data_IF_721803025123
#
_entry.id   IF_721803025123
#
_cell.length_a   1.000
_cell.length_b   1.000
_cell.length_c   1.000
_cell.angle_alpha   90.00
_cell.angle_beta   90.00
_cell.angle_gamma   90.00
#
_symmetry.space_group_name_H-M   'P 1'
#
loop_
_entity.id
_entity.type
_entity.pdbx_description
1 polymer ?
#
# COMPACT_ATOMS: atom_id res chain seq x y z
N UNK A 1 -2.74 -15.31 -6.96
CA UNK A 1 -2.36 -14.76 -5.72
C UNK A 1 -1.27 -15.20 -5.49
N UNK A 2 -0.58 -14.07 -4.44
CA UNK A 2 1.19 -14.43 -4.60
C UNK A 2 1.63 -13.36 -3.58
N UNK A 3 3.04 -13.27 -3.57
CA UNK A 3 3.69 -11.95 -2.74
C UNK A 3 4.91 -11.27 -4.15
N UNK A 4 3.60 -10.16 -4.59
CA UNK A 4 3.86 -9.49 -5.63
C UNK A 4 5.63 -8.58 -5.51
N UNK A 5 5.70 -8.24 -4.29
CA UNK A 5 6.91 -7.45 -4.00
C UNK A 5 6.75 -6.26 -4.01
N UNK A 6 5.90 -5.44 -4.48
CA UNK A 6 5.71 -4.12 -4.44
C UNK A 6 6.13 -3.35 -3.19
N UNK A 7 6.52 -2.02 -3.43
CA UNK A 7 6.83 -0.85 -2.02
C UNK A 7 5.80 0.08 -2.20
N UNK A 8 6.09 0.71 -1.12
CA UNK A 8 6.23 2.22 -0.89
C UNK A 8 7.21 2.88 -0.93
N UNK A 9 7.04 3.33 -2.43
CA UNK A 9 7.86 5.04 -2.85
C UNK A 9 7.62 6.51 -1.86
N UNK A 10 9.00 6.87 -2.16
CA UNK A 10 9.30 8.01 -1.40
C UNK A 10 8.97 8.35 0.07
N UNK A 11 8.75 6.88 1.12
CA UNK A 11 8.66 7.27 2.49
C UNK A 11 9.43 6.61 3.04
N UNK A 12 9.75 7.12 4.43
CA UNK A 12 10.73 6.43 5.27
C UNK A 12 9.90 5.24 6.10
N UNK A 13 10.81 4.26 6.78
CA UNK A 13 9.99 3.27 7.40
C UNK A 13 9.30 4.17 8.61
N UNK A 14 9.93 4.97 9.24
CA UNK A 14 9.50 5.75 10.17
C UNK A 14 8.53 6.25 9.92
N UNK A 15 7.97 7.18 8.88
CA UNK A 15 6.49 7.39 8.51
C UNK A 15 6.00 6.66 8.34
N UNK A 16 6.06 5.76 7.59
CA UNK A 16 5.16 4.44 7.09
C UNK A 16 4.55 3.71 8.57
N UNK A 17 5.60 3.86 9.41
CA UNK A 17 5.19 3.28 11.13
C UNK A 17 4.44 4.73 11.74
N UNK A 18 4.56 5.53 11.54
CA UNK A 18 3.54 6.18 12.66
C UNK A 18 2.26 6.55 11.53
N UNK A 19 2.25 6.32 10.28
CA UNK A 19 0.86 6.36 9.62
C UNK A 19 0.04 4.82 10.38
N UNK A 20 0.77 3.78 10.40
CA UNK A 20 0.18 2.52 10.53
C UNK A 20 -0.43 2.30 12.05
N UNK A 21 0.27 3.32 12.69
CA UNK A 21 0.30 3.06 14.11
C UNK A 21 -0.91 4.03 14.46
N UNK A 22 -0.62 5.20 13.76
CA UNK A 22 -2.12 6.15 14.04
C UNK A 22 -3.38 6.21 13.46
N UNK A 23 -3.26 4.92 12.46
CA UNK A 23 -4.63 4.99 11.40
C UNK A 23 -5.19 3.59 12.46
N UNK A 24 -4.35 2.65 13.12
CA UNK A 24 -4.68 1.33 13.56
C UNK A 24 -6.07 1.84 14.41
N UNK A 25 -6.62 2.77 14.65
CA UNK A 25 -7.69 2.95 15.46
C UNK A 25 -8.65 3.75 14.81
N UNK A 26 -8.47 4.34 13.65
CA UNK A 26 -9.59 5.11 13.15
C UNK A 26 -10.30 4.44 12.14
N UNK A 27 -10.56 3.35 11.35
CA UNK A 27 -11.49 2.78 10.35
C UNK A 27 -11.15 3.63 9.27
N UNK A 28 -10.09 4.04 9.26
CA UNK A 28 -10.29 4.99 8.16
C UNK A 28 -8.86 4.58 6.78
N UNK A 29 -8.88 4.91 5.52
CA UNK A 29 -8.06 4.12 4.86
C UNK A 29 -6.59 4.48 4.52
N UNK A 30 -5.89 3.76 4.72
CA UNK A 30 -4.55 4.00 4.00
C UNK A 30 -3.88 4.51 2.77
N UNK A 31 -5.17 5.54 2.49
CA UNK A 31 -4.86 6.29 1.39
C UNK A 31 -3.84 7.52 1.13
N UNK A 32 -3.07 7.65 2.25
CA UNK A 32 -1.67 8.07 1.88
C UNK A 32 -0.56 7.19 1.39
N UNK A 33 -0.16 5.73 1.80
CA UNK A 33 0.16 4.89 1.49
C UNK A 33 -0.10 4.22 0.34
N UNK A 34 -1.68 4.38 0.13
CA UNK A 34 -1.89 3.70 -1.03
C UNK A 34 -1.44 4.62 -2.66
N UNK A 35 -1.41 6.04 -2.11
CA UNK A 35 -0.89 7.00 -2.84
C UNK A 35 0.34 6.94 -3.83
N UNK A 36 1.33 6.43 -2.98
CA UNK A 36 3.04 5.85 -3.03
C UNK A 36 3.31 4.48 -3.22
N UNK A 37 2.03 3.63 -3.06
CA UNK A 37 1.93 2.32 -3.92
C UNK A 37 2.23 2.06 -4.80
N UNK A 38 3.70 0.96 -5.20
CA UNK A 38 3.99 1.07 -6.67
C UNK A 38 2.97 0.19 -7.47
N UNK A 39 2.14 -0.78 -6.66
CA UNK A 39 1.70 -1.77 -7.71
C UNK A 39 0.33 -1.06 -8.61
N UNK A 40 0.08 0.32 -7.62
CA UNK A 40 -1.45 0.90 -7.86
C UNK A 40 -1.27 1.90 -8.72
N UNK A 41 0.40 2.28 -8.79
CA UNK A 41 0.84 2.82 -9.94
C UNK A 41 1.19 2.30 -11.25
N UNK A 42 2.12 1.33 -10.89
CA UNK A 42 2.34 0.31 -12.54
C UNK A 42 0.77 -0.15 -13.24
N UNK A 43 -0.42 -0.41 -11.83
CA UNK A 43 -1.47 -0.75 -12.55
C UNK A 43 -2.28 0.25 -13.18
N UNK A 44 -2.50 1.91 -12.85
CA UNK A 44 -2.48 2.76 -13.73
C UNK A 44 -2.02 3.47 -15.03
N UNK A 45 -0.54 2.91 -14.73
CA UNK A 45 0.19 3.09 -15.77
C UNK A 45 -0.14 2.16 -17.01
N UNK A 46 -0.46 1.55 -16.96
CA UNK A 46 -0.80 0.28 -17.90
C UNK A 46 0.11 -0.61 -18.12
N UNK A 47 1.12 -0.48 -17.41
CA UNK A 47 2.60 -1.26 -17.33
C UNK A 47 2.64 -2.90 -17.02
N UNK A 48 1.30 -2.42 -15.75
CA UNK A 48 1.08 -4.51 -15.44
C UNK A 48 0.00 -4.38 -14.39
N UNK A 49 -0.55 -5.10 -14.91
CA UNK A 49 -2.20 -5.77 -14.09
C UNK A 49 -2.72 -4.86 -14.40
N UNK A 50 -3.47 -4.30 -15.67
CA UNK A 50 -4.31 -2.81 -16.17
C UNK A 50 -5.51 -3.61 -16.45
N UNK A 51 -5.58 -5.11 -16.69
CA UNK A 51 -6.85 -5.80 -16.98
C UNK A 51 -7.50 -6.73 -15.81
N UNK A 52 -6.77 -6.39 -14.41
CA UNK A 52 -7.22 -7.07 -13.39
C UNK A 52 -7.93 -5.87 -12.48
N UNK A 53 -8.66 -6.11 -11.60
CA UNK A 53 -9.40 -5.55 -10.49
C UNK A 53 -9.18 -6.01 -9.36
N UNK A 54 -8.47 -5.14 -8.32
CA UNK A 54 -8.10 -5.33 -6.90
C UNK A 54 -9.06 -4.23 -5.95
N UNK A 55 -9.27 -5.11 -4.87
CA UNK A 55 -10.36 -4.47 -3.78
C UNK A 55 -9.05 -3.33 -3.16
N UNK A 56 -9.70 -2.08 -2.96
CA UNK A 56 -8.68 -1.07 -1.93
C UNK A 56 -8.69 -1.62 -0.51
N UNK A 57 -7.36 -1.92 -0.46
CA UNK A 57 -7.01 -2.49 1.35
C UNK A 57 -6.86 -1.41 1.99
N UNK A 58 -8.16 -2.07 2.80
CA UNK A 58 -8.35 -1.46 3.92
C UNK A 58 -8.09 -2.01 5.81
N UNK A 59 -6.97 -3.33 4.93
CA UNK A 59 -6.29 -3.64 6.57
C UNK A 59 -4.26 -2.77 6.75
N UNK A 60 -3.92 -3.12 7.10
CA UNK A 60 -2.64 -2.78 7.12
C UNK A 60 -1.45 -3.23 6.40
N UNK A 61 -0.27 -3.14 6.12
CA UNK A 61 0.64 -4.00 5.42
C UNK A 61 0.92 -4.94 6.13
N UNK A 62 1.47 -6.29 5.10
CA UNK A 62 1.59 -7.69 5.90
C UNK A 62 3.26 -7.67 5.78
N UNK A 63 3.84 -6.79 5.66
CA UNK A 63 5.29 -6.94 5.52
C UNK A 63 5.93 -5.47 5.98
N UNK A 64 7.33 -6.08 6.35
CA UNK A 64 7.61 -6.60 7.50
C UNK A 64 7.35 -6.46 8.49
N UNK A 65 6.90 -7.59 8.97
CA UNK A 65 7.08 -7.18 10.61
C UNK A 65 8.32 -7.37 11.44
N UNK A 66 8.34 -6.48 12.70
CA UNK A 66 9.59 -5.98 13.08
C UNK A 66 8.98 -6.61 14.68
#
# INVERSE_FOLDING_TARGET
MGDLNFRIDDMTADEVHDIVLNRRHSGDSFAALLAKDQLLRVRREGRAFSEFSEAVPTFAPTYKFV
#
